data_IF_152457930017
#
_entry.id   IF_152457930017
#
_cell.length_a   1.000
_cell.length_b   1.000
_cell.length_c   1.000
_cell.angle_alpha   90.00
_cell.angle_beta   90.00
_cell.angle_gamma   90.00
#
_symmetry.space_group_name_H-M   'P 1'
#
loop_
_entity.id
_entity.type
_entity.pdbx_description
1 polymer ?
#
# COMPACT_ATOMS: atom_id res chain seq x y z
N UNK A 1 -11.89 -32.61 5.36
CA UNK A 1 -12.41 -32.09 6.42
C UNK A 1 -13.40 -30.91 6.03
N UNK A 2 -14.88 -30.93 6.65
CA UNK A 2 -15.82 -30.03 6.57
C UNK A 2 -15.24 -28.80 7.41
N UNK A 3 -15.47 -27.35 7.15
CA UNK A 3 -15.31 -26.46 7.37
C UNK A 3 -16.11 -25.11 7.04
N UNK A 4 -16.75 -24.17 8.01
CA UNK A 4 -17.36 -23.11 7.94
C UNK A 4 -16.23 -21.95 7.71
N UNK A 5 -16.27 -21.04 6.83
CA UNK A 5 -15.17 -20.17 6.99
C UNK A 5 -16.23 -18.54 7.21
N UNK A 6 -15.98 -17.93 8.97
CA UNK A 6 -16.30 -17.24 9.45
C UNK A 6 -16.16 -15.51 9.53
N UNK A 7 -14.81 -15.93 8.33
CA UNK A 7 -14.07 -14.11 7.89
C UNK A 7 -12.97 -14.38 7.70
N UNK A 8 -12.79 -13.19 6.98
CA UNK A 8 -11.29 -13.06 6.59
C UNK A 8 -10.38 -12.45 7.49
N UNK A 9 -9.45 -12.57 7.45
CA UNK A 9 -7.79 -12.23 8.06
C UNK A 9 -7.06 -11.46 6.68
N UNK A 10 -6.37 -10.93 7.64
CA UNK A 10 -5.23 -9.71 7.22
C UNK A 10 -4.37 -10.83 6.43
N UNK A 11 -3.92 -10.88 5.11
CA UNK A 11 -2.97 -12.39 4.43
C UNK A 11 -4.01 -12.83 3.46
N UNK A 12 -5.16 -12.45 3.76
CA UNK A 12 -6.38 -12.33 2.71
C UNK A 12 -6.81 -14.30 2.68
N UNK A 13 -6.71 -14.60 3.67
CA UNK A 13 -7.17 -16.15 4.08
C UNK A 13 -8.47 -15.96 4.55
N UNK A 14 -9.59 -17.10 4.34
CA UNK A 14 -10.68 -17.05 5.29
C UNK A 14 -10.02 -17.91 6.42
N UNK A 15 -11.15 -17.83 7.89
CA UNK A 15 -10.94 -18.10 8.92
C UNK A 15 -11.97 -19.26 9.22
N UNK A 16 -11.70 -20.08 9.65
CA UNK A 16 -12.85 -21.03 10.22
C UNK A 16 -11.70 -21.85 11.70
N UNK A 17 -12.99 -21.74 12.44
CA UNK A 17 -12.69 -22.39 14.02
C UNK A 17 -13.25 -23.73 14.12
N UNK A 18 -12.63 -24.53 14.40
CA UNK A 18 -12.51 -26.55 14.55
C UNK A 18 -12.23 -26.34 15.64
N UNK A 19 -12.72 -27.95 15.96
CA UNK A 19 -12.52 -28.69 16.97
C UNK A 19 -10.84 -29.09 17.32
N UNK A 20 -9.95 -28.82 16.02
CA UNK A 20 -8.68 -29.14 15.97
C UNK A 20 -7.98 -28.16 16.27
N UNK A 21 -9.02 -26.89 16.05
CA UNK A 21 -8.00 -25.02 16.46
C UNK A 21 -8.27 -24.51 14.96
N UNK A 22 -7.30 -23.71 14.82
CA UNK A 22 -7.49 -22.47 13.60
C UNK A 22 -7.48 -23.20 12.39
N UNK A 23 -8.09 -22.83 11.37
CA UNK A 23 -7.69 -23.50 9.48
C UNK A 23 -8.03 -21.81 9.22
N UNK A 24 -6.80 -21.67 8.25
CA UNK A 24 -6.59 -20.80 7.09
C UNK A 24 -7.05 -21.45 6.40
N UNK A 25 -7.93 -21.01 5.42
CA UNK A 25 -8.06 -21.29 3.88
C UNK A 25 -8.02 -19.97 2.49
N UNK A 26 -7.43 -20.33 2.07
CA UNK A 26 -6.25 -18.93 0.99
C UNK A 26 -7.79 -19.64 0.17
N UNK A 27 -8.14 -18.53 -0.53
CA UNK A 27 -9.30 -18.31 -1.80
C UNK A 27 -10.68 -18.70 -1.40
N UNK A 28 -11.05 -18.47 -0.14
CA UNK A 28 -12.55 -18.61 0.53
C UNK A 28 -13.11 -17.76 0.91
N UNK A 29 -14.27 -17.43 0.96
CA UNK A 29 -14.81 -16.15 1.17
C UNK A 29 -15.73 -16.52 2.62
N UNK A 30 -16.45 -15.19 3.32
CA UNK A 30 -17.06 -15.82 4.94
C UNK A 30 -18.55 -16.34 4.46
N UNK A 31 -19.04 -16.98 4.78
CA UNK A 31 -19.96 -18.24 5.02
C UNK A 31 -19.78 -19.09 3.87
N UNK A 32 -18.64 -19.33 3.45
CA UNK A 32 -18.82 -20.56 2.41
C UNK A 32 -18.74 -21.47 3.53
N UNK A 33 -19.14 -22.97 3.16
CA UNK A 33 -19.34 -24.15 3.27
C UNK A 33 -18.28 -25.23 2.83
N UNK A 34 -17.00 -25.58 3.21
CA UNK A 34 -16.19 -26.04 2.57
C UNK A 34 -15.90 -27.94 2.50
N UNK A 35 -15.16 -28.50 1.84
CA UNK A 35 -14.68 -29.38 1.73
C UNK A 35 -13.36 -28.97 1.86
N UNK A 36 -12.17 -29.42 2.57
CA UNK A 36 -10.60 -28.68 2.77
C UNK A 36 -9.84 -30.02 3.20
N UNK A 37 -8.81 -30.04 2.72
CA UNK A 37 -7.44 -30.67 2.66
C UNK A 37 -6.30 -30.08 3.52
N UNK A 38 -5.87 -30.19 4.46
CA UNK A 38 -4.42 -29.81 5.84
C UNK A 38 -3.38 -29.74 4.22
N UNK A 39 -3.10 -28.30 4.26
CA UNK A 39 -1.90 -28.68 3.20
C UNK A 39 -0.53 -28.36 4.12
N UNK A 40 -0.45 -27.59 5.26
CA UNK A 40 0.50 -27.33 6.37
C UNK A 40 0.07 -27.37 7.64
N UNK A 41 0.49 -27.85 8.83
CA UNK A 41 0.38 -27.74 10.20
C UNK A 41 1.49 -26.74 10.99
N UNK A 42 0.84 -26.13 11.62
CA UNK A 42 1.82 -25.23 12.78
C UNK A 42 1.13 -25.52 14.16
N UNK A 43 1.73 -25.47 14.89
CA UNK A 43 1.40 -25.64 16.57
C UNK A 43 0.30 -24.94 16.94
N UNK A 44 -0.32 -24.23 16.66
CA UNK A 44 -1.43 -23.19 16.74
C UNK A 44 -2.84 -22.95 15.58
N UNK A 45 -2.06 -23.58 14.47
CA UNK A 45 -2.65 -23.19 13.36
C UNK A 45 -2.58 -23.93 12.25
N UNK A 46 -3.54 -24.78 11.41
CA UNK A 46 -3.39 -25.19 10.01
C UNK A 46 -3.79 -24.30 9.04
N UNK A 47 -3.22 -24.66 7.34
CA UNK A 47 -3.36 -24.21 6.76
C UNK A 47 -4.22 -25.38 5.43
N UNK A 48 -5.21 -24.93 5.01
CA UNK A 48 -5.69 -25.65 4.68
C UNK A 48 -5.92 -25.15 2.38
N UNK A 49 -6.83 -26.18 1.68
CA UNK A 49 -6.80 -25.81 0.56
C UNK A 49 -8.29 -26.40 -0.23
N UNK A 50 -8.88 -25.77 -0.64
CA UNK A 50 -10.11 -25.99 -1.08
C UNK A 50 -10.27 -27.33 -1.85
N UNK A 51 -11.01 -28.38 -1.70
CA UNK A 51 -11.10 -29.43 -2.45
C UNK A 51 -12.66 -28.76 -2.89
N UNK A 52 -13.77 -28.79 -2.69
CA UNK A 52 -14.93 -28.34 -2.93
C UNK A 52 -15.84 -27.24 -2.04
N UNK A 53 -16.32 -26.41 -2.73
CA UNK A 53 -17.48 -25.70 -2.13
C UNK A 53 -18.78 -26.38 -2.26
N UNK A 54 -18.91 -26.61 -0.86
CA UNK A 54 -20.19 -27.44 -0.27
C UNK A 54 -21.41 -26.22 -0.84
N UNK A 55 -21.47 -25.43 0.04
CA UNK A 55 -22.26 -24.36 -0.08
C UNK A 55 -21.28 -22.44 -0.02
N UNK A 56 -21.49 -22.31 -1.24
CA UNK A 56 -20.70 -20.99 -1.64
C UNK A 56 -21.54 -19.32 -0.78
N UNK A 57 -20.84 -19.20 -0.46
CA UNK A 57 -20.77 -17.67 0.23
C UNK A 57 -22.18 -16.94 -0.65
N UNK A 58 -23.12 -15.81 -0.37
CA UNK A 58 -23.38 -15.05 -0.88
C UNK A 58 -22.96 -13.74 -1.71
N UNK A 59 -21.67 -13.41 -1.36
CA UNK A 59 -20.74 -12.69 -1.55
C UNK A 59 -19.60 -13.10 -2.81
N UNK A 60 -20.20 -14.30 -3.14
CA UNK A 60 -19.02 -15.04 -3.85
C UNK A 60 -19.79 -14.38 -5.04
N UNK A 61 -18.43 -14.11 -6.14
CA UNK A 61 -18.55 -13.91 -7.70
C UNK A 61 -17.84 -14.78 -8.64
N UNK A 62 -18.34 -15.11 -10.00
CA UNK A 62 -16.77 -15.72 -10.68
C UNK A 62 -15.64 -14.75 -10.98
N UNK A 63 -14.41 -15.58 -10.43
CA UNK A 63 -13.72 -14.75 -11.04
C UNK A 63 -13.32 -14.55 -12.72
N UNK A 64 -12.91 -13.45 -13.12
CA UNK A 64 -13.23 -13.30 -14.58
C UNK A 64 -11.74 -12.72 -15.29
N UNK A 65 -10.36 -12.95 -14.10
CA UNK A 65 -8.76 -12.86 -14.78
C UNK A 65 -8.62 -14.23 -14.99
N UNK A 66 -8.20 -14.80 -16.27
CA UNK A 66 -7.43 -16.32 -16.53
C UNK A 66 -6.48 -16.38 -15.81
N UNK A 67 -5.44 -15.15 -15.23
CA UNK A 67 -4.40 -15.64 -14.32
C UNK A 67 -4.87 -15.76 -12.70
N UNK A 68 -6.14 -15.45 -12.53
CA UNK A 68 -6.64 -15.78 -11.20
C UNK A 68 -6.09 -17.02 -10.13
N UNK A 69 -6.49 -18.44 -10.80
CA UNK A 69 -5.80 -19.63 -10.48
C UNK A 69 -4.62 -19.72 -10.39
N UNK A 70 -3.46 -18.84 -10.57
CA UNK A 70 -2.33 -19.32 -11.28
C UNK A 70 -1.13 -18.20 -10.58
N UNK A 71 -1.66 -16.86 -10.82
CA UNK A 71 -1.01 -16.28 -10.45
C UNK A 71 -1.11 -15.71 -9.02
N UNK A 72 0.40 -14.96 -8.30
CA UNK A 72 -0.35 -14.73 -7.16
C UNK A 72 -0.15 -13.20 -6.77
N UNK A 73 -1.34 -12.47 -7.86
CA UNK A 73 -1.47 -10.95 -8.24
C UNK A 73 -2.22 -10.71 -6.94
N UNK A 74 -3.71 -11.59 -7.02
CA UNK A 74 -5.41 -11.32 -6.84
C UNK A 74 -5.66 -12.21 -5.87
N UNK A 75 -6.29 -11.59 -4.57
CA UNK A 75 -6.58 -12.67 -3.98
C UNK A 75 -7.86 -13.33 -3.51
N UNK A 76 -8.56 -11.88 -4.12
CA UNK A 76 -10.71 -11.78 -3.61
C UNK A 76 -11.33 -11.69 -4.43
N UNK A 77 -10.88 -11.45 -5.34
CA UNK A 77 -11.71 -11.67 -7.23
C UNK A 77 -12.62 -12.46 -7.04
N UNK A 78 -12.94 -13.86 -6.19
CA UNK A 78 -13.71 -14.44 -6.05
C UNK A 78 -14.89 -14.22 -4.76
N UNK A 79 -14.97 -12.69 -4.62
CA UNK A 79 -15.54 -12.12 -3.03
C UNK A 79 -16.07 -10.94 -4.32
N UNK A 80 -17.04 -10.62 -4.36
CA UNK A 80 -17.98 -8.84 -4.42
C UNK A 80 -17.03 -7.89 -4.33
N UNK A 81 -16.72 -6.86 -5.03
CA UNK A 81 -15.87 -5.54 -4.57
C UNK A 81 -16.51 -4.83 -3.65
N UNK A 82 -17.74 -4.62 -3.42
CA UNK A 82 -18.52 -3.99 -2.54
C UNK A 82 -18.32 -4.64 -1.02
N UNK A 83 -18.16 -5.51 -0.84
CA UNK A 83 -17.79 -6.71 0.43
C UNK A 83 -16.46 -6.72 0.74
N UNK A 84 -15.18 -6.60 -0.56
CA UNK A 84 -14.26 -6.37 0.48
C UNK A 84 -14.07 -5.23 1.02
N UNK A 85 -14.68 -4.45 0.62
CA UNK A 85 -14.33 -2.82 1.47
C UNK A 85 -14.55 -3.01 2.65
N UNK A 86 -15.67 -3.97 2.78
CA UNK A 86 -16.35 -4.15 4.12
C UNK A 86 -16.23 -4.96 5.54
N UNK A 87 -14.83 -5.62 4.25
CA UNK A 87 -14.04 -6.90 5.22
C UNK A 87 -13.10 -5.89 5.44
N UNK A 88 -12.25 -5.04 5.22
CA UNK A 88 -10.64 -4.47 5.14
C UNK A 88 -10.92 -3.42 6.27
N UNK A 89 -12.06 -3.05 6.52
CA UNK A 89 -12.69 -2.72 7.59
C UNK A 89 -12.55 -3.31 8.85
N UNK A 90 -13.18 -4.17 8.73
CA UNK A 90 -13.30 -5.51 9.83
C UNK A 90 -12.01 -6.08 10.08
N UNK A 91 -10.93 -6.46 9.28
CA UNK A 91 -9.54 -6.68 9.71
C UNK A 91 -8.76 -5.11 10.29
N UNK A 92 -8.86 -4.22 9.96
CA UNK A 92 -8.89 -2.82 10.59
C UNK A 92 -8.85 -2.87 11.83
N UNK A 93 -10.20 -2.80 12.51
CA UNK A 93 -10.87 -3.12 13.74
C UNK A 93 -10.40 -4.03 14.50
N UNK A 94 -10.59 -5.22 14.07
CA UNK A 94 -9.58 -6.32 14.78
C UNK A 94 -8.06 -6.17 15.24
N UNK A 95 -7.21 -5.44 13.86
CA UNK A 95 -6.02 -5.49 14.00
C UNK A 95 -5.82 -4.35 15.34
N UNK A 96 -6.68 -3.36 15.28
CA UNK A 96 -6.29 -2.24 16.70
C UNK A 96 -6.54 -2.85 17.79
N UNK A 97 -7.74 -3.60 17.87
CA UNK A 97 -8.05 -4.34 19.03
C UNK A 97 -6.38 -5.37 19.47
N UNK A 98 -6.48 -6.60 18.60
CA UNK A 98 -5.79 -7.17 18.99
C UNK A 98 -4.30 -6.91 18.92
N UNK A 99 -3.50 -6.27 18.19
CA UNK A 99 -2.09 -5.72 17.85
C UNK A 99 -1.64 -4.59 18.83
N UNK A 100 -2.77 -3.53 18.62
CA UNK A 100 -2.57 -2.04 19.16
C UNK A 100 -2.80 -2.33 20.20
N UNK A 101 -3.76 -2.76 20.61
CA UNK A 101 -4.67 -3.28 22.27
C UNK A 101 -5.26 -1.54 22.41
N UNK A 102 -5.66 -1.22 21.54
CA UNK A 102 -6.89 0.06 21.70
C UNK A 102 -8.06 -0.08 20.68
N UNK A 103 -9.53 0.20 21.04
CA UNK A 103 -10.58 0.28 20.06
C UNK A 103 -10.86 1.38 19.18
N UNK A 104 -11.30 1.42 18.00
CA UNK A 104 -11.21 2.52 17.37
C UNK A 104 -12.90 2.06 16.88
N UNK A 105 -14.15 3.26 17.96
CA UNK A 105 -15.40 3.43 17.83
C UNK A 105 -15.70 4.17 16.81
N UNK A 106 -14.64 5.16 15.92
CA UNK A 106 -15.48 6.02 15.22
C UNK A 106 -15.89 5.39 13.80
N UNK A 107 -16.39 6.28 13.08
CA UNK A 107 -16.37 5.73 11.18
C UNK A 107 -15.21 5.72 10.60
N UNK A 108 -15.28 4.90 9.72
CA UNK A 108 -13.80 4.72 8.95
C UNK A 108 -13.97 5.00 7.73
N UNK A 109 -13.36 6.12 7.30
CA UNK A 109 -13.72 6.61 6.15
C UNK A 109 -13.36 5.75 4.87
N UNK A 110 -14.16 5.91 3.45
CA UNK A 110 -13.80 5.01 2.70
C UNK A 110 -13.13 5.76 1.00
N UNK A 111 -11.79 6.05 0.80
CA UNK A 111 -11.38 6.01 -0.80
C UNK A 111 -11.46 4.44 -0.96
N UNK A 112 -12.64 4.38 -2.06
CA UNK A 112 -12.27 3.73 -3.18
C UNK A 112 -12.70 3.91 -4.10
N UNK A 113 -12.13 3.28 -5.33
CA UNK A 113 -12.60 3.15 -6.50
C UNK A 113 -12.66 1.91 -7.45
N UNK A 114 -12.75 2.49 -8.95
CA UNK A 114 -13.22 1.03 -9.63
C UNK A 114 -12.18 0.01 -9.59
N UNK A 115 -12.31 -1.62 -9.28
CA UNK A 115 -11.35 -2.39 -9.04
C UNK A 115 -10.64 -3.21 -10.23
N UNK A 116 -10.82 -2.17 -11.28
CA UNK A 116 -10.24 -2.58 -12.79
C UNK A 116 -9.26 -1.27 -13.36
N UNK A 117 -8.40 -1.51 -14.45
CA UNK A 117 -7.67 -0.61 -15.23
C UNK A 117 -7.92 0.78 -14.19
N UNK A 118 -6.97 0.48 -12.54
CA UNK A 118 -7.02 1.17 -11.60
C UNK A 118 -5.48 1.39 -11.48
N UNK A 119 -4.28 0.51 -11.87
CA UNK A 119 -2.85 0.19 -11.56
C UNK A 119 -2.47 0.55 -12.71
N UNK A 120 -1.85 1.70 -12.58
CA UNK A 120 -1.21 2.65 -13.44
C UNK A 120 0.95 2.49 -13.59
N UNK A 121 1.30 1.53 -13.08
CA UNK A 121 2.50 0.63 -12.59
C UNK A 121 2.60 -0.44 -12.08
N UNK A 122 3.91 -1.05 -12.66
CA UNK A 122 3.53 -2.72 -12.37
C UNK A 122 5.34 -3.09 -12.10
N UNK A 123 5.51 -4.04 -11.42
CA UNK A 123 6.75 -4.91 -11.97
C UNK A 123 6.92 -6.13 -12.11
N UNK A 124 6.62 -6.37 -13.61
CA UNK A 124 7.15 -7.56 -14.16
C UNK A 124 8.49 -8.58 -13.90
N UNK A 125 8.14 -9.58 -13.68
CA UNK A 125 9.36 -10.17 -13.50
C UNK A 125 9.35 -11.48 -15.07
N UNK A 126 10.28 -11.56 -15.71
CA UNK A 126 11.19 -12.15 -17.32
C UNK A 126 11.03 -13.83 -16.81
N UNK A 127 10.36 -14.37 -17.98
CA UNK A 127 10.94 -15.90 -18.09
C UNK A 127 10.80 -16.33 -19.44
N UNK A 128 11.63 -17.01 -19.77
CA UNK A 128 11.49 -16.89 -21.34
C UNK A 128 11.27 -16.47 -22.20
N UNK A 129 12.02 -15.20 -21.87
CA UNK A 129 11.12 -13.85 -22.87
C UNK A 129 9.97 -13.42 -22.96
N UNK A 130 8.92 -13.72 -21.77
CA UNK A 130 7.82 -12.98 -21.01
C UNK A 130 7.95 -12.72 -19.96
N UNK A 131 6.71 -11.58 -20.25
CA UNK A 131 6.54 -11.11 -18.78
C UNK A 131 5.08 -11.87 -18.29
N UNK A 132 5.80 -11.72 -16.65
CA UNK A 132 4.92 -12.31 -15.61
C UNK A 132 4.74 -11.90 -14.43
N UNK A 133 4.12 -12.61 -13.53
CA UNK A 133 3.73 -12.48 -11.91
C UNK A 133 4.46 -13.73 -11.49
N UNK A 134 5.30 -13.79 -10.11
CA UNK A 134 5.11 -14.71 -9.22
C UNK A 134 3.86 -15.31 -8.85
N UNK A 135 4.00 -16.87 -8.97
CA UNK A 135 2.97 -17.95 -8.16
C UNK A 135 2.85 -17.48 -6.92
N UNK A 136 1.52 -17.10 -5.97
CA UNK A 136 1.49 -17.02 -4.80
C UNK A 136 2.63 -18.32 -3.88
N UNK A 137 3.00 -17.68 -2.92
CA UNK A 137 4.24 -18.29 -2.20
C UNK A 137 5.20 -19.54 -2.89
N UNK A 138 5.31 -19.22 -4.22
CA UNK A 138 6.82 -19.90 -4.80
C UNK A 138 7.79 -18.82 -5.64
N UNK A 139 8.95 -19.24 -6.25
CA UNK A 139 9.67 -18.47 -7.01
C UNK A 139 9.15 -18.54 -8.78
N UNK A 140 8.20 -19.62 -9.00
CA UNK A 140 7.42 -19.86 -10.40
C UNK A 140 6.90 -18.58 -11.05
N UNK A 141 7.74 -18.27 -12.23
CA UNK A 141 7.03 -16.47 -13.12
C UNK A 141 5.64 -17.25 -13.79
N UNK A 142 4.43 -16.84 -13.67
CA UNK A 142 3.41 -17.21 -14.34
C UNK A 142 3.19 -16.21 -15.71
N UNK A 143 3.74 -16.42 -16.61
CA UNK A 143 3.69 -15.46 -17.82
C UNK A 143 2.06 -14.91 -18.02
N UNK A 144 1.81 -13.56 -18.35
CA UNK A 144 0.46 -13.40 -18.60
C UNK A 144 0.21 -12.55 -19.69
N UNK A 145 -0.82 -12.60 -20.21
CA UNK A 145 -1.34 -11.41 -21.25
C UNK A 145 -1.81 -10.24 -21.15
N UNK A 146 -2.33 -10.35 -20.18
CA UNK A 146 -3.09 -9.25 -19.76
C UNK A 146 -3.91 -9.37 -18.29
N UNK A 147 -4.03 -8.01 -17.73
CA UNK A 147 -4.28 -7.96 -16.08
C UNK A 147 -5.33 -6.65 -15.98
N UNK A 148 -6.78 -7.74 -15.44
CA UNK A 148 -7.59 -6.62 -15.57
C UNK A 148 -7.88 -5.52 -14.68
N UNK A 149 -6.56 -5.31 -13.54
CA UNK A 149 -5.97 -4.18 -12.92
C UNK A 149 -5.65 -3.26 -13.02
N UNK A 150 -4.32 -3.64 -14.48
CA UNK A 150 -3.57 -2.59 -15.28
C UNK A 150 -4.37 -1.85 -16.30
N UNK A 151 -4.03 -0.40 -16.17
CA UNK A 151 -4.59 0.31 -17.06
C UNK A 151 -4.24 -0.09 -18.35
N UNK A 152 -4.81 0.25 -19.83
CA UNK A 152 -4.99 -0.58 -21.14
C UNK A 152 -4.04 -0.17 -21.48
N UNK A 153 -2.91 1.07 -21.32
CA UNK A 153 -1.14 1.28 -22.68
C UNK A 153 -0.68 0.15 -21.56
N UNK A 154 -1.09 -0.50 -20.33
CA UNK A 154 -0.05 -1.28 -19.70
C UNK A 154 -0.36 -2.93 -20.21
N UNK A 155 -1.30 -3.17 -20.51
CA UNK A 155 -1.95 -4.47 -21.44
C UNK A 155 -1.64 -4.62 -22.68
N UNK A 156 -1.58 -3.53 -23.61
CA UNK A 156 -0.89 -3.04 -24.34
C UNK A 156 0.55 -3.33 -24.70
N UNK A 157 1.32 -2.86 -23.85
CA UNK A 157 2.89 -2.89 -23.46
C UNK A 157 3.16 -4.65 -23.07
N UNK A 158 2.44 -5.26 -22.59
CA UNK A 158 3.22 -6.57 -22.24
C UNK A 158 2.62 -7.16 -23.37
N UNK A 159 2.28 -7.22 -24.81
CA UNK A 159 2.32 -7.68 -25.73
C UNK A 159 3.16 -7.29 -26.84
N UNK A 160 3.77 -6.47 -26.60
CA UNK A 160 4.50 -5.40 -27.46
C UNK A 160 5.98 -5.56 -27.50
N UNK A 161 6.43 -5.68 -26.06
CA UNK A 161 7.72 -5.23 -25.41
C UNK A 161 8.57 -6.88 -25.49
N UNK A 162 9.97 -6.67 -26.13
CA UNK A 162 10.97 -7.25 -26.55
C UNK A 162 11.49 -7.09 -24.80
N UNK A 163 11.88 -8.34 -24.00
CA UNK A 163 12.35 -7.89 -22.52
C UNK A 163 13.82 -7.90 -22.75
N UNK A 164 14.55 -9.07 -23.74
CA UNK A 164 15.30 -9.12 -23.48
C UNK A 164 16.06 -9.92 -22.79
N UNK A 165 17.11 -10.05 -22.15
CA UNK A 165 17.56 -10.70 -21.09
C UNK A 165 18.05 -10.11 -20.16
N UNK A 166 16.71 -9.59 -19.45
CA UNK A 166 16.29 -8.80 -17.95
C UNK A 166 15.84 -9.66 -17.08
N UNK A 167 15.99 -9.70 -15.86
CA UNK A 167 15.23 -10.32 -14.87
C UNK A 167 13.85 -10.06 -14.48
N UNK A 168 13.93 -8.35 -14.85
CA UNK A 168 12.54 -7.46 -14.57
C UNK A 168 12.30 -6.48 -15.23
N UNK A 169 10.84 -6.17 -16.00
CA UNK A 169 10.85 -4.82 -16.14
C UNK A 169 9.69 -4.44 -15.30
N UNK A 170 10.11 -2.74 -14.87
CA UNK A 170 9.09 -1.81 -14.31
C UNK A 170 8.72 -0.71 -15.05
N UNK A 171 7.66 -0.87 -14.86
CA UNK A 171 6.72 -0.03 -16.11
C UNK A 171 5.91 1.39 -14.94
N UNK A 172 5.76 2.48 -15.39
CA UNK A 172 4.35 3.09 -14.83
C UNK A 172 3.90 3.85 -16.50
N UNK A 173 2.74 3.64 -16.20
CA UNK A 173 2.15 4.37 -17.06
C UNK A 173 1.67 5.94 -17.64
N UNK A 174 1.56 6.46 -18.10
CA UNK A 174 1.58 7.81 -18.78
C UNK A 174 0.80 7.88 -19.83
N UNK A 175 0.30 9.22 -20.33
CA UNK A 175 0.38 8.70 -21.89
C UNK A 175 1.14 8.14 -22.83
N UNK A 176 2.67 7.95 -22.41
CA UNK A 176 3.45 7.27 -22.40
C UNK A 176 3.88 6.13 -21.42
N UNK A 177 3.93 5.36 -21.73
CA UNK A 177 4.90 3.92 -20.75
C UNK A 177 6.56 4.06 -20.54
N UNK A 178 6.77 4.56 -19.61
CA UNK A 178 7.92 4.81 -19.05
C UNK A 178 8.61 3.28 -18.32
N UNK A 179 9.74 2.55 -18.65
CA UNK A 179 9.79 2.04 -18.61
C UNK A 179 11.20 1.80 -18.01
N UNK A 180 11.68 0.52 -16.95
CA UNK A 180 13.11 0.60 -16.51
C UNK A 180 13.45 -0.81 -16.39
N UNK A 181 14.29 -1.27 -16.86
CA UNK A 181 14.88 -2.82 -17.40
C UNK A 181 16.33 -2.96 -15.90
N UNK A 182 15.73 -4.15 -15.84
CA UNK A 182 16.59 -4.78 -14.41
C UNK A 182 17.26 -5.84 -14.58
N UNK A 183 18.57 -5.96 -14.97
CA UNK A 183 19.19 -7.01 -15.09
C UNK A 183 19.95 -7.59 -13.73
N UNK A 184 19.98 -8.61 -14.20
CA UNK A 184 20.76 -10.24 -13.06
C UNK A 184 21.66 -9.79 -12.12
N UNK A 185 22.39 -8.61 -12.29
CA UNK A 185 23.72 -8.09 -11.79
C UNK A 185 22.69 -6.62 -10.84
N UNK A 186 21.32 -6.48 -10.67
CA UNK A 186 20.91 -5.00 -10.62
C UNK A 186 21.35 -4.09 -11.31
N UNK A 187 21.58 -3.97 -11.90
CA UNK A 187 21.68 -2.54 -13.52
C UNK A 187 20.46 -2.79 -13.70
N UNK A 188 20.01 -1.24 -14.12
CA UNK A 188 18.87 -0.39 -13.88
C UNK A 188 19.09 0.40 -15.51
N UNK A 189 18.54 -0.27 -16.65
CA UNK A 189 18.62 0.63 -17.63
C UNK A 189 16.94 1.01 -18.00
N UNK A 190 16.87 2.48 -17.45
CA UNK A 190 15.64 3.17 -17.75
C UNK A 190 15.71 4.13 -18.82
N UNK A 191 13.96 4.39 -19.21
CA UNK A 191 13.61 4.65 -20.61
C UNK A 191 13.87 6.64 -20.31
N UNK A 192 13.19 7.00 -20.63
CA UNK A 192 12.80 8.76 -20.14
C UNK A 192 12.65 8.51 -19.40
N UNK A 193 12.36 9.69 -18.31
CA UNK A 193 11.58 9.85 -17.53
C UNK A 193 10.20 10.34 -18.12
N UNK A 194 8.88 10.08 -17.42
CA UNK A 194 7.58 10.40 -17.52
C UNK A 194 7.24 11.61 -16.27
N UNK A 195 5.97 12.24 -16.81
CA UNK A 195 5.35 13.16 -16.43
C UNK A 195 3.28 12.80 -15.59
N UNK A 196 3.83 12.91 -14.71
CA UNK A 196 2.50 12.48 -13.83
C UNK A 196 1.14 14.29 -13.59
N UNK A 197 0.67 13.93 -13.73
CA UNK A 197 -0.57 14.89 -13.28
C UNK A 197 -1.47 14.09 -12.11
N UNK A 198 -1.68 15.32 -11.37
CA UNK A 198 -2.72 14.93 -10.19
C UNK A 198 -3.53 16.20 -9.59
N UNK A 199 -4.24 16.39 -10.16
CA UNK A 199 -4.85 17.67 -9.81
C UNK A 199 -3.66 18.53 -10.77
N UNK A 200 -3.54 19.72 -9.73
CA UNK A 200 -2.49 20.67 -10.63
C UNK A 200 -0.94 20.18 -9.84
N UNK A 201 -1.08 19.39 -9.03
CA UNK A 201 0.40 18.94 -9.25
C UNK A 201 1.39 17.81 -10.39
N UNK A 202 2.22 18.21 -10.33
CA UNK A 202 2.97 17.54 -11.51
C UNK A 202 4.24 17.07 -11.20
N UNK A 203 4.56 15.37 -11.36
CA UNK A 203 5.71 14.91 -10.92
C UNK A 203 6.52 13.97 -12.34
N UNK A 204 7.52 14.70 -11.91
CA UNK A 204 8.69 13.75 -12.45
C UNK A 204 9.13 12.35 -12.44
N UNK A 205 8.70 11.68 -12.89
CA UNK A 205 8.87 10.24 -12.62
C UNK A 205 9.74 9.07 -13.29
N UNK A 206 10.27 8.17 -12.56
CA UNK A 206 10.94 7.03 -13.42
C UNK A 206 10.34 5.78 -12.83
N UNK A 207 10.16 4.87 -14.12
CA UNK A 207 9.71 3.40 -13.96
C UNK A 207 10.08 2.57 -12.48
N UNK A 208 11.48 2.52 -11.79
CA UNK A 208 11.94 2.43 -11.14
C UNK A 208 11.68 2.95 -9.74
N UNK A 209 11.36 4.22 -9.98
CA UNK A 209 10.82 5.28 -9.00
C UNK A 209 9.47 4.92 -7.81
N UNK A 210 9.33 4.90 -6.66
CA UNK A 210 8.02 4.65 -6.07
C UNK A 210 7.20 5.81 -6.26
N UNK A 211 6.03 5.00 -6.81
CA UNK A 211 4.34 6.51 -7.11
C UNK A 211 3.50 5.45 -6.21
N UNK A 212 2.38 6.57 -6.47
CA UNK A 212 1.09 5.42 -5.80
C UNK A 212 0.45 4.95 -7.14
N UNK A 213 -0.18 3.81 -6.69
CA UNK A 213 -0.35 2.81 -7.82
C UNK A 213 -2.13 2.84 -8.68
N UNK A 214 -2.93 3.43 -7.58
CA UNK A 214 -4.02 3.97 -7.92
C UNK A 214 -4.20 4.69 -8.72
N UNK A 215 -4.76 5.31 -10.05
CA UNK A 215 -4.73 6.37 -10.53
C UNK A 215 -6.39 7.26 -10.42
N UNK A 216 -7.20 6.33 -10.00
CA UNK A 216 -8.60 6.86 -9.48
C UNK A 216 -8.02 7.50 -8.30
N UNK A 217 -7.52 6.96 -6.92
CA UNK A 217 -7.05 7.36 -5.90
C UNK A 217 -5.99 8.47 -5.10
N UNK A 218 -5.16 8.67 -6.71
CA UNK A 218 -3.89 9.64 -6.11
C UNK A 218 -4.51 10.97 -5.66
N UNK A 219 -5.46 11.91 -6.34
CA UNK A 219 -6.08 13.40 -6.05
C UNK A 219 -6.92 12.98 -4.43
N UNK A 220 -7.64 11.42 -4.20
CA UNK A 220 -8.22 11.67 -2.90
C UNK A 220 -7.62 11.25 -1.73
N UNK A 221 -6.13 10.43 -1.97
CA UNK A 221 -5.13 10.26 -0.81
C UNK A 221 -4.50 11.78 -0.62
N UNK A 222 -4.24 12.72 -1.51
CA UNK A 222 -3.53 14.12 -1.66
C UNK A 222 -4.21 14.84 -0.64
N UNK A 223 -5.50 14.87 -1.15
CA UNK A 223 -6.64 15.84 -0.32
C UNK A 223 -6.95 15.50 1.48
N UNK A 224 -7.04 14.09 1.53
CA UNK A 224 -7.38 13.06 2.10
C UNK A 224 -5.97 13.27 3.76
N UNK A 225 -4.77 13.62 3.27
CA UNK A 225 -3.68 13.69 4.03
C UNK A 225 -3.85 15.21 3.99
N UNK A 226 -4.04 15.65 3.22
CA UNK A 226 -3.97 17.53 3.06
C UNK A 226 -4.82 17.80 4.00
N UNK A 227 -6.88 17.29 4.37
CA UNK A 227 -7.59 17.43 5.35
C UNK A 227 -7.32 17.22 6.69
N UNK A 228 -6.48 15.93 6.93
CA UNK A 228 -5.99 15.39 7.79
C UNK A 228 -4.76 15.90 8.74
N UNK A 229 -3.99 17.11 7.95
CA UNK A 229 -2.47 17.49 8.28
C UNK A 229 -3.13 18.83 8.89
N UNK A 230 -4.78 19.56 8.03
CA UNK A 230 -5.10 20.55 8.95
C UNK A 230 -4.98 21.93 8.61
N UNK A 231 -5.66 23.14 8.82
CA UNK A 231 -5.60 24.08 8.47
C UNK A 231 -4.31 24.88 8.60
N UNK A 232 -3.56 25.06 7.89
CA UNK A 232 -2.33 26.19 8.06
C UNK A 232 -1.12 25.31 9.31
N UNK A 233 -0.84 24.14 8.38
CA UNK A 233 -0.42 23.23 9.32
C UNK A 233 1.10 23.90 10.06
N UNK A 234 1.42 25.45 9.99
CA UNK A 234 2.64 25.63 10.17
C UNK A 234 4.22 24.99 9.57
N UNK A 235 5.04 24.93 10.57
CA UNK A 235 5.83 24.04 10.37
C UNK A 235 5.49 22.18 10.05
N UNK A 236 5.74 21.92 8.79
CA UNK A 236 5.47 20.50 8.23
C UNK A 236 7.03 19.67 8.36
N UNK A 237 7.06 18.17 8.76
CA UNK A 237 7.76 17.68 8.68
C UNK A 237 7.59 16.24 7.87
N UNK A 238 7.75 15.35 6.83
CA UNK A 238 7.73 15.14 6.21
C UNK A 238 8.61 13.50 6.32
N UNK A 239 8.18 12.35 6.73
CA UNK A 239 9.08 11.16 6.01
C UNK A 239 8.81 9.98 5.28
N UNK A 240 9.82 9.55 5.01
CA UNK A 240 9.99 8.64 3.71
C UNK A 240 9.02 9.33 2.82
N UNK A 241 9.25 10.65 2.21
CA UNK A 241 8.97 11.54 1.32
C UNK A 241 8.87 10.62 0.34
N UNK A 242 9.84 10.01 -0.41
CA UNK A 242 9.89 9.55 -1.81
C UNK A 242 10.42 10.65 -2.88
N UNK A 243 9.72 10.63 -3.58
CA UNK A 243 9.78 11.95 -4.64
C UNK A 243 8.95 13.17 -4.42
N UNK A 244 8.02 13.41 -3.32
CA UNK A 244 7.34 14.22 -2.97
C UNK A 244 6.10 14.24 -3.07
N UNK A 245 4.99 13.05 -3.30
CA UNK A 245 4.20 12.85 -3.49
C UNK A 245 3.15 14.08 -2.88
N UNK A 246 3.01 13.52 -1.63
CA UNK A 246 2.67 14.45 -0.22
C UNK A 246 3.22 15.54 -0.13
N UNK A 247 4.65 16.06 -0.30
CA UNK A 247 5.20 17.21 -0.02
C UNK A 247 4.93 18.57 -0.88
N UNK A 248 4.60 17.70 -2.35
CA UNK A 248 4.46 18.64 -3.20
C UNK A 248 2.73 19.86 -3.12
N UNK A 249 1.65 18.99 -2.66
CA UNK A 249 0.81 19.68 -2.20
C UNK A 249 0.63 20.57 -0.69
N UNK A 250 1.52 20.07 0.22
CA UNK A 250 1.64 20.17 1.84
C UNK A 250 2.38 21.50 2.00
N UNK A 251 3.24 21.45 1.20
CA UNK A 251 4.31 22.72 1.14
C UNK A 251 3.01 24.05 0.52
N UNK A 252 2.30 24.11 -0.13
CA UNK A 252 1.72 25.08 -0.81
C UNK A 252 0.43 25.36 0.46
N UNK A 253 0.27 24.95 1.59
CA UNK A 253 -0.57 25.27 2.44
C UNK A 253 0.58 25.28 3.67
N UNK A 254 1.47 24.58 3.94
CA UNK A 254 2.71 25.07 5.36
C UNK A 254 3.49 26.30 4.91
N UNK A 255 4.00 26.64 5.80
CA UNK A 255 4.75 27.82 6.64
C UNK A 255 6.35 27.32 6.15
N UNK A 256 6.33 26.11 6.00
CA UNK A 256 7.87 25.78 5.46
C UNK A 256 7.61 24.13 6.00
N UNK A 257 8.02 23.27 4.60
CA UNK A 257 8.58 21.31 4.78
C UNK A 257 9.45 21.38 4.97
N UNK A 258 9.82 20.18 5.49
CA UNK A 258 11.49 19.64 5.22
C UNK A 258 11.03 18.19 4.88
N UNK A 259 11.31 17.79 3.83
CA UNK A 259 11.04 16.06 3.68
C UNK A 259 12.13 14.96 3.61
N UNK A 260 12.34 14.38 4.24
CA UNK A 260 13.27 12.95 4.66
C UNK A 260 13.14 12.29 3.91
N UNK A 261 14.13 11.82 2.41
CA UNK A 261 14.13 10.56 1.95
C UNK A 261 15.39 9.73 2.01
N UNK A 262 15.72 8.90 1.81
CA UNK A 262 16.93 8.16 2.24
C UNK A 262 17.71 7.67 0.68
N UNK A 263 16.07 7.51 -0.43
CA UNK A 263 17.21 7.14 -1.91
C UNK A 263 17.23 8.77 -2.55
N UNK A 264 18.56 8.57 -2.80
CA UNK A 264 18.96 9.28 -3.53
C UNK A 264 18.33 9.87 -4.87
N UNK A 265 18.43 9.04 -5.66
CA UNK A 265 17.34 9.28 -7.01
C UNK A 265 15.76 9.79 -6.23
N UNK A 266 15.20 9.36 -5.29
CA UNK A 266 13.84 10.19 -4.78
C UNK A 266 13.91 11.26 -5.03
N UNK A 267 15.50 11.64 -4.25
CA UNK A 267 15.54 13.25 -3.55
C UNK A 267 15.46 13.95 -4.35
N UNK A 268 16.49 13.30 -6.07
CA UNK A 268 16.88 13.79 -6.56
C UNK A 268 15.82 14.63 -7.89
N UNK A 269 14.82 13.48 -8.03
CA UNK A 269 13.60 13.59 -8.54
C UNK A 269 12.41 14.55 -7.49
N UNK A 270 12.63 14.85 -6.50
CA UNK A 270 11.54 15.05 -5.34
C UNK A 270 12.27 16.87 -5.97
N UNK A 271 13.31 16.95 -5.89
CA UNK A 271 13.99 18.54 -5.92
C UNK A 271 13.33 19.16 -7.56
N UNK A 272 13.91 17.86 -8.29
CA UNK A 272 12.72 18.23 -10.34
C UNK A 272 11.17 19.01 -9.63
N UNK A 273 10.85 17.81 -9.21
CA UNK A 273 8.85 18.36 -8.72
C UNK A 273 8.92 19.32 -8.12
N UNK A 274 9.78 19.90 -7.20
CA UNK A 274 10.11 21.31 -6.24
C UNK A 274 10.16 22.31 -7.60
N UNK A 275 10.64 22.54 -8.32
CA UNK A 275 11.30 23.24 -9.51
C UNK A 275 9.90 23.26 -10.34
N UNK A 276 9.15 22.43 -11.23
CA UNK A 276 8.03 22.10 -11.65
C UNK A 276 6.93 22.76 -11.08
N UNK A 277 6.24 22.80 -9.95
CA UNK A 277 5.26 22.62 -9.20
C UNK A 277 5.45 24.25 -8.67
N UNK A 278 6.75 25.05 -8.39
CA UNK A 278 7.39 26.28 -7.76
C UNK A 278 7.05 26.20 -6.28
N UNK A 279 7.35 25.32 -5.48
CA UNK A 279 7.14 25.04 -3.83
C UNK A 279 8.44 25.33 -3.21
N UNK A 280 9.13 26.44 -3.54
CA UNK A 280 10.01 26.77 -3.05
C UNK A 280 10.60 26.48 -1.26
N UNK A 281 9.29 27.14 -0.77
CA UNK A 281 9.04 26.38 0.60
C UNK A 281 9.47 25.01 1.36
N UNK A 282 9.41 24.14 -0.27
CA UNK A 282 9.44 22.34 0.42
C UNK A 282 11.04 22.46 0.26
N UNK A 283 11.91 21.85 1.28
CA UNK A 283 13.28 21.17 1.28
C UNK A 283 13.30 19.67 1.39
N UNK A 284 14.38 19.18 0.46
CA UNK A 284 14.56 17.78 0.48
C UNK A 284 15.69 17.35 1.28
N UNK A 285 15.95 16.93 2.67
CA UNK A 285 17.01 15.91 2.93
C UNK A 285 17.09 14.99 2.96
N UNK A 286 18.77 14.19 2.08
CA UNK A 286 18.42 12.38 2.04
C UNK A 286 18.93 12.56 3.11
N UNK A 287 18.69 11.18 3.90
CA UNK A 287 19.07 10.71 4.64
C UNK A 287 17.93 9.62 5.45
N UNK A 288 18.43 8.25 6.47
CA UNK A 288 17.88 7.88 6.60
C UNK A 288 16.84 8.57 8.06
N UNK A 289 15.35 7.92 8.25
CA UNK A 289 14.73 8.80 9.33
C UNK A 289 15.57 8.69 10.31
N UNK A 290 15.40 7.94 10.96
CA UNK A 290 16.31 7.22 12.22
C UNK A 290 17.42 8.14 12.16
N UNK A 291 18.31 8.45 11.76
CA UNK A 291 19.36 8.94 11.82
C UNK A 291 19.16 10.40 11.45
N UNK A 292 18.40 11.03 10.90
CA UNK A 292 18.38 12.48 10.80
C UNK A 292 17.25 13.11 11.89
N UNK A 293 16.51 12.16 12.49
CA UNK A 293 15.60 12.45 13.75
C UNK A 293 17.02 12.66 15.13
N UNK A 294 17.52 12.04 14.99
CA UNK A 294 18.41 11.75 15.94
C UNK A 294 19.16 12.63 16.33
N UNK A 295 18.86 13.18 17.70
CA UNK A 295 19.68 14.70 18.32
C UNK A 295 18.99 15.97 17.12
N UNK A 296 18.10 16.05 16.45
CA UNK A 296 17.57 17.00 15.91
C UNK A 296 16.58 18.36 16.50
N UNK A 297 17.25 19.54 16.14
CA UNK A 297 16.37 20.59 16.57
C UNK A 297 15.06 20.96 16.30
N UNK A 298 14.69 19.93 15.30
CA UNK A 298 13.08 19.98 14.84
C UNK A 298 12.25 20.26 15.80
N UNK A 299 11.50 21.29 15.07
CA UNK A 299 9.71 21.70 15.95
C UNK A 299 9.19 21.92 15.21
N UNK A 300 8.59 20.75 14.81
CA UNK A 300 7.39 20.75 13.57
C UNK A 300 6.00 21.20 13.83
N UNK A 301 5.01 21.75 13.35
CA UNK A 301 3.76 21.47 14.15
C UNK A 301 2.85 20.45 13.82
N UNK A 302 3.38 19.90 12.72
CA UNK A 302 2.79 18.52 11.57
C UNK A 302 4.10 17.65 11.48
N UNK A 303 4.06 16.38 12.00
CA UNK A 303 4.58 15.13 10.85
C UNK A 303 3.79 14.31 10.30
N UNK A 304 4.04 14.16 9.03
CA UNK A 304 3.10 13.26 7.98
C UNK A 304 4.51 12.07 8.09
N UNK A 305 3.70 11.13 8.16
CA UNK A 305 4.38 9.78 7.51
C UNK A 305 4.36 8.74 6.68
N UNK A 306 4.80 8.52 5.72
CA UNK A 306 4.37 7.05 4.77
C UNK A 306 5.83 5.93 4.73
N UNK A 307 5.83 5.71 5.78
CA UNK A 307 6.92 4.21 5.86
C UNK A 307 6.45 2.80 4.90
N UNK A 308 8.11 2.39 4.86
CA UNK A 308 7.68 0.77 4.05
C UNK A 308 6.69 -0.16 5.23
N UNK A 309 6.58 -1.16 4.23
CA UNK A 309 6.21 -2.16 5.06
C UNK A 309 5.75 -2.45 5.81
N UNK A 310 7.40 -2.39 6.71
CA UNK A 310 7.91 -2.68 7.56
C UNK A 310 7.56 -1.65 9.35
N UNK A 311 6.91 -0.72 8.66
CA UNK A 311 6.44 0.40 9.74
C UNK A 311 7.55 1.08 9.56
N UNK A 312 7.42 2.65 10.90
CA UNK A 312 8.31 3.45 11.67
C UNK A 312 9.22 3.04 12.71
N UNK A 313 8.63 1.75 12.95
CA UNK A 313 9.22 1.21 14.24
C UNK A 313 8.84 2.14 15.59
N UNK A 314 9.06 1.49 16.68
CA UNK A 314 9.25 1.86 18.07
C UNK A 314 9.90 3.31 17.92
N UNK A 315 11.07 3.43 17.71
CA UNK A 315 12.23 4.12 17.90
C UNK A 315 11.89 5.28 17.53
N UNK A 316 11.21 5.18 15.98
CA UNK A 316 11.07 6.13 15.12
C UNK A 316 9.90 6.94 15.57
N UNK A 317 8.85 6.09 16.01
CA UNK A 317 7.30 6.46 16.66
C UNK A 317 7.93 7.76 18.28
N UNK A 318 8.92 6.75 18.73
CA UNK A 318 9.60 7.63 20.25
C UNK A 318 10.18 8.97 19.80
N UNK A 319 10.59 9.30 18.36
CA UNK A 319 11.52 10.34 18.16
C UNK A 319 10.32 10.65 17.63
N UNK A 320 9.64 10.69 16.91
CA UNK A 320 7.95 11.92 16.39
C UNK A 320 7.91 12.86 17.39
N UNK A 321 7.50 11.89 18.57
CA UNK A 321 6.88 12.12 19.53
C UNK A 321 7.89 13.30 20.62
N UNK A 322 9.20 12.41 20.71
CA UNK A 322 10.14 14.07 20.90
C UNK A 322 9.94 14.91 20.12
N UNK A 323 9.99 14.77 19.25
CA UNK A 323 9.68 16.42 18.45
C UNK A 323 8.32 17.34 18.96
N UNK A 324 7.53 16.76 19.90
CA UNK A 324 6.15 17.40 19.97
C UNK A 324 5.36 18.21 18.98
N UNK A 325 5.19 17.10 18.15
CA UNK A 325 4.10 17.84 17.03
C UNK A 325 2.81 17.75 17.62
N UNK A 326 2.01 19.00 16.76
CA UNK A 326 0.94 19.02 17.84
C UNK A 326 -0.30 17.92 17.01
N UNK A 327 0.15 17.93 15.83
CA UNK A 327 -0.54 16.65 14.95
C UNK A 327 0.41 15.44 14.04
N UNK A 328 0.37 14.46 14.31
CA UNK A 328 0.57 13.11 13.24
C UNK A 328 -0.16 12.61 12.63
N UNK A 329 -0.01 12.78 10.93
CA UNK A 329 -0.49 12.26 10.21
C UNK A 329 0.17 10.66 9.26
N UNK A 330 -0.61 9.63 9.70
CA UNK A 330 0.05 8.29 9.49
C UNK A 330 -0.25 7.65 7.99
N UNK A 331 0.05 7.39 7.23
CA UNK A 331 0.13 6.87 5.75
C UNK A 331 0.58 5.32 6.07
N UNK A 332 -0.21 3.97 6.02
CA UNK A 332 0.39 3.11 5.97
C UNK A 332 -0.08 1.78 5.45
N UNK A 333 0.29 1.43 4.67
CA UNK A 333 -0.05 -0.09 4.13
C UNK A 333 -0.17 -1.33 4.78
N UNK A 334 0.16 -1.55 5.85
CA UNK A 334 0.31 -2.31 7.09
C UNK A 334 -0.39 -1.98 8.28
N UNK A 335 -2.20 -2.72 8.25
CA UNK A 335 -2.29 -2.35 9.56
C UNK A 335 -1.61 -2.80 10.79
N UNK A 336 -1.07 -4.29 10.40
CA UNK A 336 -0.48 -4.70 11.67
C UNK A 336 0.73 -4.05 12.16
N UNK A 337 1.41 -2.95 11.53
CA UNK A 337 2.94 -2.30 12.03
C UNK A 337 1.98 -0.89 12.33
N UNK A 338 1.39 -0.30 11.58
CA UNK A 338 0.34 0.57 12.34
C UNK A 338 -0.30 0.73 13.11
N UNK A 339 -1.13 -0.34 13.77
CA UNK A 339 -1.42 -0.79 15.27
C UNK A 339 -0.80 -0.72 16.07
N UNK A 340 0.71 -1.22 16.43
CA UNK A 340 1.66 -1.11 17.09
C UNK A 340 2.56 0.06 17.34
N UNK A 341 2.55 0.88 16.61
CA UNK A 341 3.41 2.29 16.40
C UNK A 341 2.52 3.35 16.62
N UNK A 342 0.99 3.21 16.24
CA UNK A 342 -0.20 3.44 17.02
C UNK A 342 -0.57 3.52 18.47
N UNK A 343 -0.23 2.50 18.59
CA UNK A 343 -0.72 2.08 20.49
C UNK A 343 0.84 2.97 21.33
N UNK A 344 1.86 3.28 20.73
CA UNK A 344 2.99 3.94 20.96
C UNK A 344 2.46 5.15 21.26
N UNK A 345 2.40 6.05 19.82
CA UNK A 345 1.55 7.40 19.96
C UNK A 345 0.80 7.96 20.76
N UNK A 346 -0.23 6.46 21.52
CA UNK A 346 -1.55 6.67 21.60
C UNK A 346 -0.76 6.82 23.80
N UNK A 347 -0.01 5.49 23.80
CA UNK A 347 0.66 5.72 25.36
C UNK A 347 1.05 6.75 25.37
N UNK A 348 1.64 7.78 24.92
CA UNK A 348 2.51 8.77 25.14
C UNK A 348 1.67 10.20 24.82
N UNK A 349 0.26 10.16 25.17
CA UNK A 349 -0.26 11.07 25.42
C UNK A 349 -1.08 11.50 24.31
N UNK A 350 -0.87 10.94 22.89
CA UNK A 350 -1.54 11.52 21.15
C UNK A 350 -3.03 10.79 21.45
N UNK A 351 -4.20 11.27 20.55
CA UNK A 351 -5.53 10.58 21.01
C UNK A 351 -5.81 10.37 19.24
N UNK A 352 -5.79 8.97 18.47
CA UNK A 352 -6.55 9.01 17.27
C UNK A 352 -7.72 9.24 17.06
N UNK A 353 -7.42 10.22 15.91
CA UNK A 353 -8.64 11.13 15.75
C UNK A 353 -9.39 10.85 14.54
N UNK A 354 -9.00 10.82 13.99
CA UNK A 354 -9.33 9.82 12.26
C UNK A 354 -9.02 8.73 11.75
N UNK A 355 -9.52 8.17 10.92
CA UNK A 355 -9.45 6.87 10.13
C UNK A 355 -9.76 6.44 9.23
N UNK A 356 -9.18 6.38 7.63
CA UNK A 356 -9.47 6.31 6.81
C UNK A 356 -8.94 5.33 5.83
N UNK A 357 -9.35 4.43 5.08
CA UNK A 357 -9.50 3.15 4.43
C UNK A 357 -9.35 3.82 3.24
N UNK A 358 -7.86 3.43 2.46
CA UNK A 358 -7.62 3.57 1.13
C UNK A 358 -7.38 2.03 0.49
N UNK A 359 -8.32 1.91 -0.53
CA UNK A 359 -8.47 0.64 -1.07
C UNK A 359 -7.86 0.50 -2.29
N UNK A 360 -6.46 0.51 -2.33
CA UNK A 360 -5.53 1.04 -2.84
C UNK A 360 -5.08 -0.24 -4.13
N UNK A 361 -5.63 -1.29 -3.57
CA UNK A 361 -5.81 -2.43 -4.16
C UNK A 361 -6.67 -3.75 -4.42
N UNK A 362 -7.89 -3.04 -4.98
CA UNK A 362 -8.83 -3.72 -5.37
C UNK A 362 -8.65 -5.43 -5.41
N UNK A 363 -9.05 -6.49 -5.04
CA UNK A 363 -9.29 -7.71 -5.36
C UNK A 363 -7.92 -8.10 -4.74
N UNK A 364 -7.22 -7.64 -3.84
CA UNK A 364 -6.26 -8.08 -3.42
C UNK A 364 -6.32 -7.66 -1.52
N UNK A 365 -5.55 -8.43 -0.31
CA UNK A 365 -5.97 -8.34 1.06
C UNK A 365 -5.31 -6.83 1.31
N UNK A 366 -4.61 -6.22 0.77
CA UNK A 366 -3.36 -4.98 0.99
C UNK A 366 -4.74 -4.51 1.50
N UNK A 367 -4.03 -3.71 2.58
CA UNK A 367 -5.12 -2.14 3.05
C UNK A 367 -3.71 -1.00 3.02
N UNK A 368 -4.75 -0.23 3.13
CA UNK A 368 -3.71 0.84 2.75
C UNK A 368 -4.51 2.22 3.91
N UNK A 369 -3.69 2.83 5.10
CA UNK A 369 -4.39 3.39 6.08
C UNK A 369 -3.97 5.01 6.03
N UNK A 370 -4.95 6.09 6.13
CA UNK A 370 -4.40 7.41 6.44
C UNK A 370 -4.99 7.49 8.19
N UNK A 371 -4.42 8.03 8.67
CA UNK A 371 -5.24 8.27 10.33
C UNK A 371 -4.14 9.50 11.24
N UNK A 372 -5.05 10.16 11.32
CA UNK A 372 -4.61 11.18 12.24
C UNK A 372 -4.69 11.15 13.97
N UNK A 373 -3.48 12.04 14.35
CA UNK A 373 -3.33 11.76 15.75
C UNK A 373 -2.73 13.25 16.27
N UNK A 374 -3.88 13.30 17.69
CA UNK A 374 -3.57 15.28 18.12
C UNK A 374 -3.12 14.68 19.75
N UNK A 375 -2.37 15.76 20.12
CA UNK A 375 -1.94 15.67 21.92
C UNK A 375 -3.57 15.98 22.23
N UNK A 376 -3.34 14.95 23.40
CA UNK A 376 -4.60 15.09 24.25
C UNK A 376 -4.57 16.49 25.34
#
# INVERSE_FOLDING_TARGET
MRVTIEKLVYGGSGFARTDQGVVFVPRSAPGDVLEVEIVAKKKDYATARILKILEPSPDRQEPDCPNYATAGCCHWQHIRYDRQVEHKEIIIRETFRRLGHFEWLGAIDRLTGPDRNYRLRATFHVTSGRLGFVQENTNVIVPIRECASLVPELNQFIGSVDPGPVQKVHVISTPEVATSFEFDDGTLQSSRRATLHVGENHYRVTADTFFQANRFLLLAMIREVLDQAGPLPGNVLELYAGLGFFSIPLARVAKELIAIESSRTAVRLGQQNVRINQTWQLRFAEGQVNATLRGSALHPNVVVLDPPRAGCGTETADQIIGLQPKRIVYVSCNPATFAREAATFIAKGYELKRVTLVDQFPNTFHIELIASFEVR
#
